data_IF_344324390556
#
_entry.id   IF_344324390556
#
_cell.length_a   1.000
_cell.length_b   1.000
_cell.length_c   1.000
_cell.angle_alpha   90.00
_cell.angle_beta   90.00
_cell.angle_gamma   90.00
#
_symmetry.space_group_name_H-M   'P 1'
#
loop_
_entity.id
_entity.type
_entity.pdbx_description
1 polymer ?
#
# COMPACT_ATOMS: atom_id res chain seq x y z
N UNK A 1 -13.48 20.84 -23.00
CA UNK A 1 -14.28 21.35 -21.86
C UNK A 1 -14.81 19.44 -21.92
N UNK A 2 -14.60 18.89 -20.82
CA UNK A 2 -15.25 17.12 -20.39
C UNK A 2 -16.69 17.70 -20.57
N UNK A 3 -17.21 16.48 -21.21
CA UNK A 3 -18.77 16.51 -21.30
C UNK A 3 -19.37 16.42 -19.37
N UNK A 4 -20.16 17.17 -18.80
CA UNK A 4 -20.64 17.41 -17.34
C UNK A 4 -21.19 15.64 -16.78
N UNK A 5 -21.27 14.33 -17.30
CA UNK A 5 -21.97 13.75 -17.38
C UNK A 5 -20.78 12.45 -16.66
N UNK A 6 -19.61 12.80 -17.40
CA UNK A 6 -18.03 12.22 -17.19
C UNK A 6 -17.57 12.96 -16.04
N UNK A 7 -17.60 13.88 -15.89
CA UNK A 7 -17.28 14.96 -14.40
C UNK A 7 -18.27 14.44 -13.50
N UNK A 8 -19.22 13.68 -13.68
CA UNK A 8 -20.36 13.59 -12.59
C UNK A 8 -19.69 11.90 -12.34
N UNK A 9 -19.36 11.08 -13.43
CA UNK A 9 -18.89 9.64 -12.64
C UNK A 9 -17.74 9.28 -12.63
N UNK A 10 -16.73 10.19 -13.02
CA UNK A 10 -14.34 10.19 -12.69
C UNK A 10 -14.60 10.92 -10.84
N UNK A 11 -15.97 11.72 -10.66
CA UNK A 11 -15.90 11.54 -9.15
C UNK A 11 -16.44 10.74 -8.32
N UNK A 12 -17.06 9.99 -8.67
CA UNK A 12 -17.54 8.65 -8.00
C UNK A 12 -16.56 7.83 -8.05
N UNK A 13 -15.68 8.05 -8.65
CA UNK A 13 -14.41 7.18 -9.10
C UNK A 13 -13.15 7.30 -8.23
N UNK A 14 -13.07 8.67 -8.06
CA UNK A 14 -12.13 8.77 -7.14
C UNK A 14 -11.75 8.31 -5.87
N UNK A 15 -12.69 8.38 -5.29
CA UNK A 15 -12.43 7.92 -3.72
C UNK A 15 -12.25 6.47 -3.42
N UNK A 16 -12.85 5.94 -4.64
CA UNK A 16 -12.13 4.06 -4.61
C UNK A 16 -10.50 4.02 -5.33
N UNK A 17 -10.29 5.06 -6.51
CA UNK A 17 -8.90 4.89 -6.23
C UNK A 17 -7.83 5.37 -5.60
N UNK A 18 -8.15 5.92 -4.68
CA UNK A 18 -7.84 6.55 -3.69
C UNK A 18 -7.42 5.22 -2.82
N UNK A 19 -8.83 4.76 -2.44
CA UNK A 19 -8.31 3.72 -1.21
C UNK A 19 -7.37 2.40 -2.13
N UNK A 20 -7.74 2.37 -3.57
CA UNK A 20 -7.02 1.12 -3.87
C UNK A 20 -5.34 1.32 -4.34
N UNK A 21 -5.17 2.96 -4.04
CA UNK A 21 -3.70 2.99 -4.29
C UNK A 21 -2.73 2.48 -3.25
N UNK A 22 -2.46 2.32 -1.94
CA UNK A 22 -2.06 2.20 -0.59
C UNK A 22 -1.75 0.44 -1.16
N UNK A 23 -3.16 -0.13 -0.93
CA UNK A 23 -2.43 -1.86 -1.41
C UNK A 23 -2.50 -2.52 -2.53
N UNK A 24 -2.27 -1.66 -3.61
CA UNK A 24 -1.93 -1.51 -4.58
C UNK A 24 -0.29 -1.63 -4.71
N UNK A 25 0.15 -1.16 -3.59
CA UNK A 25 1.73 -1.68 -3.62
C UNK A 25 2.39 -2.74 -3.22
N UNK A 26 1.13 -3.87 -3.61
CA UNK A 26 1.65 -5.44 -3.23
C UNK A 26 2.03 -5.55 -4.59
N UNK A 27 1.19 -5.18 -5.58
CA UNK A 27 1.85 -5.96 -7.03
C UNK A 27 3.00 -5.15 -7.51
N UNK A 28 3.08 -3.88 -7.16
CA UNK A 28 4.48 -3.14 -7.26
C UNK A 28 4.59 -1.67 -7.22
N UNK A 29 5.71 -1.13 -7.33
CA UNK A 29 5.83 0.24 -7.15
C UNK A 29 5.13 0.70 -8.26
N UNK A 30 5.19 0.02 -9.69
CA UNK A 30 4.86 1.19 -10.87
C UNK A 30 3.09 0.70 -10.91
N UNK A 31 2.86 0.24 -9.69
CA UNK A 31 1.12 -0.31 -10.33
C UNK A 31 0.84 0.87 -9.41
N UNK A 32 1.16 0.88 -7.99
CA UNK A 32 0.55 1.85 -7.48
C UNK A 32 0.72 3.69 -8.07
N UNK A 33 2.20 3.56 -8.36
CA UNK A 33 2.38 4.81 -9.85
C UNK A 33 1.43 5.01 -10.14
N UNK A 34 0.85 4.36 -11.13
CA UNK A 34 -0.09 4.33 -12.15
C UNK A 34 -1.36 4.81 -10.94
N UNK A 35 -2.01 3.75 -10.30
CA UNK A 35 -3.16 4.49 -9.79
C UNK A 35 -3.32 5.76 -8.68
N UNK A 36 -1.46 6.15 -8.67
CA UNK A 36 -1.55 7.25 -7.49
C UNK A 36 -1.66 8.24 -8.58
N UNK A 37 -0.81 8.10 -10.72
CA UNK A 37 -0.81 9.56 -11.15
C UNK A 37 -2.21 8.89 -11.58
N UNK A 38 -2.82 8.24 -11.73
CA UNK A 38 -4.25 8.46 -12.66
C UNK A 38 -5.12 9.50 -11.34
N UNK A 39 -5.06 9.16 -9.90
CA UNK A 39 -5.41 9.38 -8.55
C UNK A 39 -5.44 11.12 -8.80
N UNK A 40 -4.06 11.52 -9.12
CA UNK A 40 -3.75 12.57 -9.34
C UNK A 40 -4.20 13.89 -10.42
N UNK A 41 -4.05 13.06 -11.54
CA UNK A 41 -4.38 13.84 -12.50
C UNK A 41 -5.98 13.98 -12.02
N UNK A 42 -7.08 12.78 -12.10
CA UNK A 42 -8.03 13.17 -11.85
C UNK A 42 -8.60 14.29 -10.38
N UNK A 43 -7.86 14.47 -9.65
CA UNK A 43 -8.00 15.31 -8.70
C UNK A 43 -7.26 16.83 -8.94
N UNK A 44 -6.33 16.98 -9.67
CA UNK A 44 -6.00 18.32 -10.66
C UNK A 44 -7.39 18.54 -11.68
N UNK A 45 -7.51 17.88 -12.29
CA UNK A 45 -8.69 17.75 -13.71
C UNK A 45 -10.12 18.64 -12.92
N UNK A 46 -10.12 18.03 -11.98
CA UNK A 46 -11.89 18.28 -11.42
C UNK A 46 -12.61 19.80 -11.09
N UNK A 47 -13.76 19.73 -10.71
CA UNK A 47 -14.55 20.93 -10.18
C UNK A 47 -13.76 20.95 -8.66
N UNK A 48 -13.97 22.24 -8.45
CA UNK A 48 -13.67 22.09 -6.71
C UNK A 48 -12.54 22.51 -5.90
N UNK A 49 -11.92 23.17 -7.49
CA UNK A 49 -10.29 23.28 -7.11
C UNK A 49 -10.00 24.43 -5.99
N UNK A 50 -10.76 25.07 -6.08
CA UNK A 50 -10.70 26.31 -5.53
C UNK A 50 -10.66 25.70 -4.21
N UNK A 51 -11.84 25.29 -3.56
CA UNK A 51 -11.95 24.72 -2.21
C UNK A 51 -10.68 24.16 -1.52
N UNK A 52 -10.17 23.25 -2.35
CA UNK A 52 -9.23 22.38 -1.94
C UNK A 52 -7.95 22.94 -1.59
N UNK A 53 -7.43 24.08 -2.79
CA UNK A 53 -6.19 25.40 -2.60
C UNK A 53 -6.41 25.60 -1.50
N UNK A 54 -7.54 26.25 -1.03
CA UNK A 54 -8.25 27.61 0.02
C UNK A 54 -7.87 26.71 1.50
N UNK A 55 -8.59 24.96 1.37
CA UNK A 55 -8.04 24.03 2.50
C UNK A 55 -6.89 24.24 2.69
N UNK A 56 -5.95 23.78 1.42
CA UNK A 56 -4.38 23.32 1.66
C UNK A 56 -3.83 24.93 2.13
N UNK A 57 -4.25 25.96 1.52
CA UNK A 57 -3.10 27.51 2.27
C UNK A 57 -4.01 27.57 3.82
N UNK A 58 -5.33 27.46 3.77
CA UNK A 58 -5.53 27.27 5.54
C UNK A 58 -4.65 26.20 6.36
N UNK A 59 -4.37 24.96 5.85
CA UNK A 59 -3.60 24.11 6.33
C UNK A 59 -2.35 24.50 6.69
N UNK A 60 -1.32 25.30 5.45
CA UNK A 60 -0.11 26.01 5.83
C UNK A 60 0.53 26.73 6.67
N UNK A 61 -0.64 27.64 7.32
CA UNK A 61 -0.99 28.53 8.52
C UNK A 61 -1.48 27.90 9.80
N UNK A 62 -1.70 26.82 9.77
CA UNK A 62 -1.62 25.94 11.23
C UNK A 62 -0.40 25.53 11.81
N UNK A 63 -0.85 25.14 13.10
CA UNK A 63 0.77 25.35 14.00
C UNK A 63 1.58 23.68 14.02
N UNK A 64 0.33 22.93 13.41
CA UNK A 64 1.05 21.39 13.50
C UNK A 64 1.74 21.45 11.42
N UNK A 65 1.44 22.24 11.02
CA UNK A 65 1.77 22.45 9.65
C UNK A 65 3.31 23.16 9.91
N UNK A 66 3.35 24.34 10.69
CA UNK A 66 4.36 24.92 10.87
C UNK A 66 5.64 24.56 11.72
N UNK A 67 5.14 23.19 12.06
CA UNK A 67 6.11 22.76 13.14
C UNK A 67 6.40 21.46 12.21
N UNK A 68 5.92 20.63 11.22
CA UNK A 68 6.18 19.92 9.96
C UNK A 68 7.31 20.08 9.00
N UNK A 69 7.12 21.48 8.98
CA UNK A 69 7.96 22.51 7.75
C UNK A 69 9.42 23.06 8.77
N UNK A 70 9.72 23.09 9.69
CA UNK A 70 10.51 23.34 10.97
C UNK A 70 11.19 22.46 10.76
N UNK A 71 10.86 21.03 10.64
CA UNK A 71 10.98 19.68 11.14
C UNK A 71 11.72 19.02 9.52
N UNK A 72 10.80 19.31 8.40
CA UNK A 72 11.68 19.59 7.05
C UNK A 72 13.18 20.45 6.75
N UNK A 73 13.29 21.47 7.46
CA UNK A 73 14.32 22.12 7.39
C UNK A 73 15.15 21.86 7.87
N UNK A 74 15.16 20.98 9.39
CA UNK A 74 16.01 20.54 10.11
C UNK A 74 16.36 19.47 9.47
N UNK A 75 15.74 18.54 8.82
CA UNK A 75 16.15 17.34 8.17
C UNK A 75 16.59 17.44 6.83
N UNK A 76 16.28 18.42 6.22
CA UNK A 76 17.11 18.88 5.21
C UNK A 76 18.44 19.18 4.78
N UNK A 77 18.53 20.08 6.15
CA UNK A 77 20.15 20.29 6.62
C UNK A 77 20.97 18.64 6.97
N UNK A 78 20.19 18.49 7.74
CA UNK A 78 20.84 16.52 8.20
C UNK A 78 20.99 15.78 7.29
N UNK A 79 20.16 16.12 6.09
CA UNK A 79 20.06 15.36 4.35
C UNK A 79 21.65 15.53 3.80
N UNK A 80 21.71 16.77 3.74
CA UNK A 80 23.15 17.50 3.55
C UNK A 80 24.16 16.90 4.00
N UNK A 81 24.08 16.67 4.63
CA UNK A 81 25.28 16.27 6.02
C UNK A 81 25.56 14.82 5.89
N UNK A 82 24.49 13.80 5.04
CA UNK A 82 24.63 12.92 5.36
C UNK A 82 25.68 12.42 4.15
N UNK A 83 26.19 10.91 4.95
CA UNK A 83 27.19 10.02 3.85
C UNK A 83 26.94 10.23 2.45
N UNK A 84 25.38 10.01 2.45
CA UNK A 84 24.85 9.55 0.92
C UNK A 84 24.17 10.92 0.67
N UNK A 85 24.45 11.95 0.39
CA UNK A 85 23.88 13.22 0.25
C UNK A 85 22.54 12.82 -0.32
N UNK A 86 22.83 12.60 -1.56
CA UNK A 86 21.79 12.46 -3.03
C UNK A 86 20.74 11.57 -2.60
N UNK A 87 21.24 10.28 -1.87
CA UNK A 87 19.75 9.61 -1.53
C UNK A 87 19.29 9.77 -0.50
N UNK A 88 20.12 10.68 0.40
CA UNK A 88 19.06 11.09 1.64
C UNK A 88 18.20 12.38 1.16
N UNK A 89 18.61 12.97 -0.10
CA UNK A 89 17.79 14.16 -0.32
C UNK A 89 16.78 13.67 -1.29
N UNK A 90 17.16 12.73 -1.89
CA UNK A 90 15.68 11.67 -3.00
C UNK A 90 14.56 11.32 -1.92
N UNK A 91 14.97 10.52 -0.72
CA UNK A 91 14.20 10.50 0.02
C UNK A 91 13.35 11.44 0.96
N UNK A 92 13.99 12.60 1.09
CA UNK A 92 13.88 13.76 1.94
C UNK A 92 12.31 14.68 0.80
N UNK A 93 12.82 15.03 -0.90
CA UNK A 93 11.81 15.22 -1.59
C UNK A 93 10.39 14.73 -1.81
N UNK A 94 10.85 12.94 -1.73
CA UNK A 94 9.72 12.37 -1.97
C UNK A 94 8.86 12.42 -0.74
N UNK A 95 9.27 12.39 0.62
CA UNK A 95 8.35 12.56 1.75
C UNK A 95 7.93 14.43 1.52
N UNK A 96 8.17 14.87 0.84
CA UNK A 96 7.53 16.22 0.66
C UNK A 96 6.27 16.17 -0.29
N UNK A 97 6.72 15.40 -1.19
CA UNK A 97 5.72 15.09 -2.13
C UNK A 97 4.61 14.59 -1.70
N UNK A 98 4.69 13.41 -0.96
CA UNK A 98 3.80 12.61 -0.63
C UNK A 98 2.50 13.28 0.52
N UNK A 99 3.61 14.11 1.22
CA UNK A 99 2.62 15.30 2.62
C UNK A 99 1.98 16.37 1.78
N UNK A 100 2.32 17.14 0.32
CA UNK A 100 1.60 17.67 -0.26
C UNK A 100 0.89 16.48 -0.72
N UNK A 101 0.73 15.79 -1.31
CA UNK A 101 -0.35 15.02 -1.87
C UNK A 101 -0.96 14.37 -0.80
N UNK A 102 -0.96 14.22 0.19
CA UNK A 102 -1.46 13.64 1.44
C UNK A 102 -2.78 14.71 1.75
N UNK A 103 -2.05 15.90 1.65
CA UNK A 103 -2.88 17.71 2.05
C UNK A 103 -4.30 17.84 1.25
N UNK A 104 -3.37 17.31 -0.05
CA UNK A 104 -4.39 17.63 -1.54
C UNK A 104 -5.62 16.89 -1.38
N UNK A 105 -5.36 15.25 -1.22
CA UNK A 105 -6.12 14.23 -0.98
C UNK A 105 -7.44 14.60 -0.09
N UNK A 106 -6.58 15.15 1.63
CA UNK A 106 -7.38 15.40 2.45
C UNK A 106 -8.00 16.53 2.96
N UNK A 107 -8.28 17.59 1.84
CA UNK A 107 -9.02 18.92 1.54
C UNK A 107 -9.59 18.56 0.86
N UNK A 108 -9.65 17.47 -0.30
CA UNK A 108 -10.46 17.34 -1.44
C UNK A 108 -11.66 16.34 -0.05
N UNK A 109 -11.58 16.00 0.55
CA UNK A 109 -12.38 14.92 1.80
C UNK A 109 -13.17 15.93 2.48
N UNK A 110 -12.57 16.85 3.34
CA UNK A 110 -12.42 17.28 4.56
C UNK A 110 -14.06 17.81 4.43
N UNK A 111 -14.50 18.38 2.84
CA UNK A 111 -15.96 18.74 3.10
C UNK A 111 -17.38 18.14 3.11
N UNK A 112 -16.96 16.49 1.87
CA UNK A 112 -17.44 15.30 1.92
C UNK A 112 -17.67 14.51 2.52
N UNK A 113 -18.10 14.15 3.71
CA UNK A 113 -17.88 12.97 4.98
C UNK A 113 -18.39 11.61 4.17
N UNK A 114 -18.74 11.52 3.18
CA UNK A 114 -19.62 10.61 2.32
C UNK A 114 -18.60 9.79 1.41
N UNK A 115 -17.66 10.68 0.84
CA UNK A 115 -16.29 10.40 -0.28
C UNK A 115 -15.38 9.76 0.90
N UNK A 116 -14.92 10.91 2.33
CA UNK A 116 -13.87 9.66 3.04
C UNK A 116 -14.46 8.80 2.90
N UNK A 117 -15.34 8.47 3.99
CA UNK A 117 -16.27 6.80 4.05
C UNK A 117 -16.03 5.91 3.05
N UNK A 118 -16.13 6.29 1.84
CA UNK A 118 -15.98 5.53 0.58
C UNK A 118 -14.18 5.17 0.13
N UNK A 119 -13.38 5.96 0.66
CA UNK A 119 -12.24 6.17 0.50
C UNK A 119 -11.97 4.91 1.39
N UNK A 120 -11.97 5.21 2.52
CA UNK A 120 -11.49 4.51 4.00
C UNK A 120 -12.55 2.99 3.91
N UNK A 121 -13.76 3.17 3.71
CA UNK A 121 -13.73 2.03 2.95
C UNK A 121 -13.28 0.65 2.53
N UNK A 122 -13.18 1.73 1.03
CA UNK A 122 -12.91 0.97 -0.01
C UNK A 122 -10.88 0.61 0.22
N UNK A 123 -10.35 1.07 0.92
CA UNK A 123 -8.94 0.80 1.47
C UNK A 123 -8.75 -0.47 2.31
N UNK A 124 -9.78 -0.43 3.51
CA UNK A 124 -10.43 -1.80 4.34
C UNK A 124 -10.33 -3.20 2.99
N UNK A 125 -11.51 -2.82 2.96
CA UNK A 125 -11.94 -3.75 1.47
C UNK A 125 -10.66 -4.47 0.77
N UNK A 126 -10.23 -3.68 0.40
CA UNK A 126 -8.67 -3.96 -0.92
C UNK A 126 -7.74 -4.68 -0.14
N UNK A 127 -7.05 -3.75 1.29
CA UNK A 127 -6.36 -4.43 1.77
C UNK A 127 -6.94 -5.96 2.57
N UNK A 128 -7.63 -6.31 3.06
CA UNK A 128 -8.25 -7.59 3.78
C UNK A 128 -7.87 -8.55 2.66
N UNK A 129 -8.54 -7.87 1.31
CA UNK A 129 -8.64 -8.95 -0.07
C UNK A 129 -6.77 -9.37 -0.28
N UNK A 130 -6.13 -8.54 0.02
CA UNK A 130 -5.13 -8.43 -0.88
C UNK A 130 -4.20 -9.24 0.62
N UNK A 131 -3.96 -9.00 1.85
CA UNK A 131 -4.38 -9.64 2.84
C UNK A 131 -4.12 -11.85 2.95
N UNK A 132 -5.46 -11.88 2.29
CA UNK A 132 -6.17 -12.94 2.29
C UNK A 132 -5.65 -13.68 1.07
N UNK A 133 -5.39 -12.92 -0.22
CA UNK A 133 -5.03 -13.46 -1.37
C UNK A 133 -3.00 -13.54 -1.44
N UNK A 134 -2.31 -12.98 -0.81
CA UNK A 134 -1.26 -13.05 -0.08
C UNK A 134 -0.96 -14.48 0.89
N UNK A 135 -1.64 -14.48 1.67
CA UNK A 135 -1.67 -15.49 2.61
C UNK A 135 -1.88 -16.79 2.30
N UNK A 136 -3.02 -16.99 1.26
CA UNK A 136 -3.08 -18.14 0.33
C UNK A 136 -1.81 -18.66 -0.58
N UNK A 137 -1.20 -17.81 -1.25
CA UNK A 137 -0.13 -17.43 -1.95
C UNK A 137 1.02 -18.32 -1.14
N UNK A 138 1.33 -17.75 -0.10
CA UNK A 138 2.33 -17.43 1.07
C UNK A 138 2.14 -19.63 1.31
N UNK A 139 1.00 -19.69 1.76
CA UNK A 139 0.72 -21.32 2.22
C UNK A 139 1.10 -22.05 0.68
N UNK A 140 0.60 -21.76 0.04
CA UNK A 140 0.69 -22.85 -1.10
C UNK A 140 2.11 -23.06 -1.02
N UNK A 141 2.94 -21.67 -1.54
CA UNK A 141 4.68 -22.06 -1.22
C UNK A 141 4.89 -23.24 -0.96
N UNK A 142 4.62 -22.76 0.86
CA UNK A 142 5.01 -23.70 2.16
C UNK A 142 4.77 -24.75 1.34
N UNK A 143 3.66 -25.29 0.91
CA UNK A 143 3.08 -26.57 1.20
C UNK A 143 3.94 -27.13 -0.14
N UNK A 144 4.53 -26.44 -1.43
CA UNK A 144 4.91 -26.87 -2.19
C UNK A 144 6.12 -27.65 -1.86
N UNK A 145 6.97 -26.78 -1.17
CA UNK A 145 8.26 -26.62 -0.58
C UNK A 145 8.23 -27.79 0.33
N UNK A 146 7.29 -28.11 1.47
CA UNK A 146 7.36 -29.31 2.12
C UNK A 146 7.33 -30.60 1.53
N UNK A 147 6.51 -30.45 -0.02
CA UNK A 147 5.85 -31.24 -0.71
C UNK A 147 7.52 -32.20 -1.38
N UNK A 148 8.19 -31.27 -2.12
CA UNK A 148 9.81 -31.27 -3.33
C UNK A 148 10.63 -31.51 -2.23
N UNK A 149 10.64 -31.10 -0.87
CA UNK A 149 11.71 -31.46 0.47
C UNK A 149 11.25 -33.01 0.64
N UNK A 150 10.06 -33.68 0.58
CA UNK A 150 9.63 -35.16 1.14
C UNK A 150 10.01 -35.62 0.10
N UNK A 151 9.84 -35.18 -1.34
CA UNK A 151 9.78 -36.12 -2.38
C UNK A 151 11.57 -36.20 -2.70
N UNK A 152 11.93 -35.12 -2.41
CA UNK A 152 14.05 -35.33 -2.56
C UNK A 152 14.81 -36.05 -1.60
N UNK A 153 14.23 -36.21 -0.15
CA UNK A 153 14.36 -37.28 0.76
C UNK A 153 13.74 -38.77 0.66
N UNK A 154 12.78 -38.97 0.28
CA UNK A 154 12.60 -40.41 -0.04
C UNK A 154 13.07 -40.75 -1.66
N UNK A 155 13.38 -38.99 -2.55
CA UNK A 155 14.01 -40.14 -3.90
C UNK A 155 15.77 -39.66 -3.69
N UNK A 156 16.52 -40.34 -2.38
CA UNK A 156 17.83 -40.72 -2.53
C UNK A 156 18.29 -41.07 -3.64
N UNK A 157 17.69 -41.39 -4.73
CA UNK A 157 18.32 -42.56 -5.38
C UNK A 157 18.10 -42.48 -7.09
N UNK A 158 17.43 -41.04 -7.73
CA UNK A 158 17.58 -41.05 -9.12
C UNK A 158 18.24 -39.72 -9.46
N UNK A 159 19.24 -39.56 -9.58
CA UNK A 159 20.48 -38.86 -10.58
C UNK A 159 19.76 -39.27 -11.90
N UNK A 160 18.68 -38.36 -12.26
CA UNK A 160 18.10 -37.78 -13.90
C UNK A 160 16.99 -36.87 -14.07
N UNK A 161 16.86 -36.15 -13.19
CA UNK A 161 15.72 -35.62 -13.45
C UNK A 161 16.07 -34.15 -13.67
N UNK A 162 17.18 -34.18 -14.37
CA UNK A 162 17.31 -32.74 -15.13
C UNK A 162 16.88 -32.40 -16.65
N UNK A 163 16.14 -31.51 -16.87
CA UNK A 163 15.71 -30.98 -17.98
C UNK A 163 14.23 -30.51 -18.62
N UNK A 164 13.40 -30.63 -17.43
CA UNK A 164 12.08 -30.21 -17.94
C UNK A 164 11.47 -28.95 -17.16
N UNK A 165 11.72 -28.51 -16.12
CA UNK A 165 11.33 -27.81 -15.13
C UNK A 165 11.46 -26.02 -15.76
N UNK A 166 11.72 -25.92 -16.65
CA UNK A 166 11.76 -24.36 -17.40
C UNK A 166 10.40 -23.41 -16.94
N UNK A 167 9.48 -24.09 -16.87
CA UNK A 167 7.95 -23.39 -16.48
C UNK A 167 7.79 -23.42 -14.88
N UNK A 168 8.49 -23.79 -13.87
CA UNK A 168 8.11 -23.57 -13.13
C UNK A 168 9.45 -22.31 -12.54
N UNK A 169 10.17 -22.46 -13.18
CA UNK A 169 11.11 -20.81 -12.62
C UNK A 169 10.24 -19.55 -12.23
N UNK A 170 9.40 -19.49 -12.92
CA UNK A 170 8.12 -18.54 -12.38
C UNK A 170 7.67 -18.03 -11.01
N UNK A 171 7.43 -19.36 -10.33
CA UNK A 171 7.02 -19.43 -9.07
C UNK A 171 8.51 -19.82 -7.97
N UNK A 172 9.90 -19.92 -8.46
CA UNK A 172 10.59 -19.87 -7.63
C UNK A 172 11.40 -18.35 -7.31
N UNK A 173 11.42 -17.36 -7.77
CA UNK A 173 12.26 -16.28 -7.46
C UNK A 173 11.05 -15.11 -7.27
N UNK A 174 10.32 -14.97 -6.04
CA UNK A 174 8.90 -14.31 -5.44
C UNK A 174 10.44 -13.61 -4.41
N UNK A 175 11.62 -12.77 -4.90
CA UNK A 175 11.99 -12.34 -3.64
C UNK A 175 11.83 -11.81 -2.12
N UNK A 176 12.31 -13.05 -1.33
CA UNK A 176 11.72 -12.59 0.07
C UNK A 176 11.93 -11.15 0.60
N UNK A 177 12.34 -9.93 0.08
CA UNK A 177 12.52 -8.95 0.46
C UNK A 177 11.11 -8.00 0.27
N UNK A 178 10.60 -8.67 -0.94
CA UNK A 178 9.44 -7.60 -1.52
C UNK A 178 8.22 -7.69 -0.69
N UNK A 179 7.97 -9.27 0.08
CA UNK A 179 7.00 -9.53 1.40
C UNK A 179 7.62 -8.69 2.30
N UNK A 180 8.32 -8.23 2.76
CA UNK A 180 8.99 -7.65 4.04
C UNK A 180 8.32 -6.07 3.95
N UNK A 181 8.54 -5.66 2.96
CA UNK A 181 7.89 -4.22 2.61
C UNK A 181 6.18 -4.11 2.99
N UNK A 182 6.08 -5.34 2.08
CA UNK A 182 4.41 -5.83 2.62
C UNK A 182 3.88 -5.87 3.83
N UNK A 183 4.63 -6.98 4.47
CA UNK A 183 4.26 -7.12 5.27
C UNK A 183 3.97 -6.33 6.42
N UNK A 184 4.88 -4.82 6.40
CA UNK A 184 5.01 -3.61 7.42
C UNK A 184 3.93 -2.58 7.19
N UNK A 185 3.56 -2.34 5.63
CA UNK A 185 2.91 -1.64 5.38
C UNK A 185 1.67 -2.38 5.88
N UNK A 186 1.21 -3.74 5.70
CA UNK A 186 0.31 -4.20 6.58
C UNK A 186 0.17 -4.25 7.89
N UNK A 187 0.93 -4.68 8.66
CA UNK A 187 0.86 -4.34 9.96
C UNK A 187 0.54 -2.77 10.24
N UNK A 188 1.15 -1.97 9.18
CA UNK A 188 0.68 -0.22 9.60
C UNK A 188 -0.73 -0.18 9.63
N UNK A 189 -1.26 -1.07 9.17
CA UNK A 189 -2.83 -0.64 8.63
C UNK A 189 -3.61 -1.50 9.46
N UNK A 190 -2.70 -2.38 10.06
CA UNK A 190 -3.74 -3.59 10.99
C UNK A 190 -4.96 -2.92 12.50
N UNK A 191 -4.24 -1.67 13.15
CA UNK A 191 -4.95 -0.50 13.83
C UNK A 191 -6.36 -0.30 12.39
N UNK A 192 -6.24 0.84 11.56
CA UNK A 192 -7.06 1.31 10.88
C UNK A 192 -8.06 0.00 10.67
N UNK A 193 -7.66 -1.07 10.44
CA UNK A 193 -9.05 -2.38 9.93
C UNK A 193 -9.31 -2.36 11.10
N UNK A 194 -8.64 -2.93 12.15
CA UNK A 194 -9.61 -2.76 13.59
C UNK A 194 -10.37 -1.87 14.07
N UNK A 195 -10.11 -0.90 13.89
CA UNK A 195 -11.27 0.34 14.24
C UNK A 195 -12.23 0.55 13.72
N UNK A 196 -12.01 -0.27 11.98
CA UNK A 196 -12.90 -0.22 11.03
C UNK A 196 -14.23 -1.22 11.59
N UNK A 197 -13.72 -2.23 12.07
CA UNK A 197 -14.58 -2.94 12.44
C UNK A 197 -15.49 -2.71 13.12
N UNK A 198 -15.31 -1.83 13.97
CA UNK A 198 -16.07 -1.75 15.20
C UNK A 198 -17.49 -0.36 14.05
N UNK A 199 -17.39 -0.08 13.16
CA UNK A 199 -17.56 0.67 11.91
C UNK A 199 -18.19 0.18 10.72
N UNK A 200 -17.88 -1.01 10.39
CA UNK A 200 -18.14 -1.14 9.34
C UNK A 200 -19.73 -2.54 9.65
N UNK A 201 -20.60 -2.57 8.41
CA UNK A 201 -21.98 -3.52 8.25
C UNK A 201 -21.76 -4.93 8.51
N UNK A 202 -22.25 -5.92 9.16
CA UNK A 202 -22.06 -7.24 9.41
C UNK A 202 -21.50 -7.77 8.47
N UNK A 203 -22.05 -7.35 7.12
CA UNK A 203 -21.85 -8.12 6.12
C UNK A 203 -19.89 -8.25 5.95
N UNK A 204 -19.70 -7.23 5.45
CA UNK A 204 -17.96 -6.76 5.57
C UNK A 204 -16.62 -7.31 6.95
N UNK A 205 -18.12 -7.36 8.18
CA UNK A 205 -16.94 -7.78 9.17
C UNK A 205 -16.18 -8.98 9.47
N UNK A 206 -16.90 -10.15 8.88
CA UNK A 206 -16.58 -11.21 8.00
C UNK A 206 -15.13 -11.34 7.52
N UNK A 207 -14.96 -10.80 6.51
CA UNK A 207 -14.14 -10.60 5.61
C UNK A 207 -12.54 -9.46 6.06
N UNK A 208 -13.18 -9.05 7.13
CA UNK A 208 -12.48 -7.55 7.69
C UNK A 208 -11.35 -9.02 9.01
N UNK A 209 -12.27 -9.78 9.78
CA UNK A 209 -11.74 -10.47 10.60
C UNK A 209 -10.77 -11.75 10.34
N UNK A 210 -11.09 -12.18 8.86
CA UNK A 210 -10.68 -13.65 8.03
C UNK A 210 -9.58 -12.64 7.90
N UNK A 211 -8.80 -11.80 7.69
CA UNK A 211 -7.46 -11.05 6.90
C UNK A 211 -6.77 -10.77 8.51
N UNK A 212 -7.38 -10.59 9.28
CA UNK A 212 -6.18 -10.46 9.97
C UNK A 212 -5.14 -11.47 10.98
N UNK A 213 -5.79 -12.89 10.84
CA UNK A 213 -4.88 -13.80 10.92
C UNK A 213 -4.10 -14.10 9.44
N UNK A 214 -4.29 -14.08 8.69
CA UNK A 214 -3.14 -13.57 7.22
C UNK A 214 -2.65 -12.49 7.74
N UNK A 215 -2.97 -11.39 8.43
CA UNK A 215 -1.72 -10.30 8.23
C UNK A 215 -0.52 -10.60 9.29
N UNK A 216 -1.11 -11.20 10.64
CA UNK A 216 -0.29 -11.68 11.60
C UNK A 216 0.63 -12.88 10.83
N UNK A 217 0.24 -13.64 10.15
CA UNK A 217 0.85 -14.85 9.73
C UNK A 217 2.21 -14.37 8.63
N UNK A 218 1.52 -13.09 7.97
CA UNK A 218 2.59 -12.40 6.96
C UNK A 218 3.86 -11.93 7.65
N UNK A 219 3.68 -11.39 8.62
CA UNK A 219 4.05 -10.74 9.47
C UNK A 219 5.17 -11.47 10.10
N UNK A 220 5.21 -12.48 11.07
CA UNK A 220 5.89 -13.33 11.35
C UNK A 220 6.70 -14.31 10.54
N UNK A 221 6.02 -14.90 9.40
CA UNK A 221 6.65 -15.46 8.58
C UNK A 221 7.43 -14.95 7.62
N UNK A 222 7.26 -13.47 7.56
CA UNK A 222 8.69 -12.90 7.05
C UNK A 222 9.55 -12.05 8.14
N UNK A 223 9.51 -12.00 9.23
CA UNK A 223 10.47 -12.15 10.43
C UNK A 223 11.37 -13.00 10.53
N UNK A 224 11.18 -14.46 10.75
CA UNK A 224 11.49 -15.68 10.84
C UNK A 224 12.21 -15.55 10.07
N UNK A 225 12.06 -15.58 8.34
CA UNK A 225 13.06 -16.34 7.65
C UNK A 225 14.03 -15.14 7.33
N UNK A 226 13.85 -13.65 8.05
CA UNK A 226 14.57 -12.86 7.54
C UNK A 226 15.92 -13.00 9.22
N UNK A 227 15.30 -13.28 9.62
CA UNK A 227 16.31 -13.67 10.92
C UNK A 227 17.50 -15.17 10.69
N UNK A 228 17.00 -15.71 9.90
CA UNK A 228 17.56 -17.14 9.33
C UNK A 228 18.76 -16.63 8.38
N UNK A 229 18.78 -15.34 7.67
CA UNK A 229 19.31 -15.54 6.64
C UNK A 229 20.45 -14.46 7.47
#
# INVERSE_FOLDING_TARGET
MLPDSLKNNLSKVLPYLIGISIPSLVIGPAVMGIVLGISTVLLFCYPKQEKMFSFVKKSFSSPLTITLIIMLVFWFTSSMLSIDPLRSLEKWLRTIVLIIFSLFIYGRFAEEDHDRVIAIKTMVISTALVAILLGILMVGQKLYYQQMILEVLNFGNWINWSRESNSLCLFMHCDLFKYKDVAQVLICLLPIIIFSLKAESKRFRWLILSSIPFIIWIALYTETKSAAL
#
